data_IF_644203372286
#
_entry.id   IF_644203372286
#
_cell.length_a   1.000
_cell.length_b   1.000
_cell.length_c   1.000
_cell.angle_alpha   90.00
_cell.angle_beta   90.00
_cell.angle_gamma   90.00
#
_symmetry.space_group_name_H-M   'P 1'
#
loop_
_entity.id
_entity.type
_entity.pdbx_description
1 polymer ?
#
# COMPACT_ATOMS: atom_id res chain seq x y z
N UNK A 1 11.25 -18.28 -18.17
CA UNK A 1 9.85 -18.48 -17.82
C UNK A 1 8.93 -18.41 -16.37
N UNK A 2 9.28 -18.75 -15.70
CA UNK A 2 8.28 -18.79 -14.63
C UNK A 2 8.61 -17.68 -13.48
N UNK A 3 10.14 -16.88 -13.42
CA UNK A 3 10.37 -15.77 -12.94
C UNK A 3 9.60 -15.03 -13.91
N UNK A 4 10.17 -14.27 -15.11
CA UNK A 4 9.03 -13.85 -16.31
C UNK A 4 7.50 -13.42 -16.36
N UNK A 5 7.24 -14.62 -15.44
CA UNK A 5 5.57 -14.54 -15.02
C UNK A 5 5.47 -13.74 -13.43
N UNK A 6 6.04 -14.08 -12.94
CA UNK A 6 6.34 -13.75 -11.41
C UNK A 6 6.24 -12.18 -11.37
N UNK A 7 7.33 -11.49 -11.94
CA UNK A 7 7.40 -9.61 -12.28
C UNK A 7 6.05 -9.10 -13.42
N UNK A 8 5.21 -10.61 -14.03
CA UNK A 8 4.33 -9.40 -15.06
C UNK A 8 3.71 -8.40 -14.29
N UNK A 9 3.59 -7.10 -15.18
CA UNK A 9 3.18 -6.15 -13.77
C UNK A 9 1.33 -5.94 -14.06
N UNK A 10 0.42 -6.85 -12.94
CA UNK A 10 -0.61 -6.54 -13.65
C UNK A 10 -1.29 -5.07 -13.57
N UNK A 11 -0.91 -3.98 -12.94
CA UNK A 11 -1.50 -2.83 -12.45
C UNK A 11 -1.20 -2.00 -14.40
N UNK A 12 -0.13 -2.65 -15.00
CA UNK A 12 -0.33 -1.62 -16.26
C UNK A 12 -1.23 -1.63 -16.93
N UNK A 13 -0.44 -0.44 -17.35
CA UNK A 13 -2.20 0.04 -18.77
C UNK A 13 -2.55 -0.84 -19.77
N UNK A 14 -1.59 -1.65 -20.07
CA UNK A 14 -1.51 -2.89 -21.02
C UNK A 14 -2.16 -3.89 -20.76
N UNK A 15 -1.59 -4.49 -19.03
CA UNK A 15 -2.31 -5.60 -18.70
C UNK A 15 -3.56 -5.36 -18.34
N UNK A 16 -4.52 -4.12 -17.36
CA UNK A 16 -5.65 -3.49 -17.32
C UNK A 16 -6.44 -3.35 -18.34
N UNK A 17 -6.20 -2.35 -19.94
CA UNK A 17 -6.76 -2.48 -20.98
C UNK A 17 -7.24 -4.19 -21.36
N UNK A 18 -6.06 -5.19 -21.32
CA UNK A 18 -6.67 -6.40 -21.73
C UNK A 18 -7.25 -7.71 -20.92
N UNK A 19 -7.28 -6.83 -20.05
CA UNK A 19 -8.32 -7.71 -19.06
C UNK A 19 -9.85 -7.09 -19.01
N UNK A 20 -9.75 -5.48 -19.37
CA UNK A 20 -10.75 -5.40 -19.77
C UNK A 20 -11.40 -5.42 -21.12
N UNK A 21 -10.72 -5.86 -22.03
CA UNK A 21 -11.48 -5.85 -23.10
C UNK A 21 -11.98 -7.63 -23.32
N UNK A 22 -11.57 -8.37 -22.86
CA UNK A 22 -11.13 -9.80 -22.67
C UNK A 22 -13.07 -10.86 -22.71
N UNK A 23 -13.70 -9.80 -21.63
CA UNK A 23 -14.92 -10.17 -21.13
C UNK A 23 -15.68 -9.36 -22.58
N UNK A 24 -15.70 -8.71 -22.97
CA UNK A 24 -16.36 -7.94 -24.23
C UNK A 24 -16.28 -8.49 -25.95
N UNK A 25 -14.54 -9.12 -25.61
CA UNK A 25 -14.47 -10.42 -26.62
C UNK A 25 -15.45 -11.56 -26.90
N UNK A 26 -15.54 -12.04 -25.71
CA UNK A 26 -15.81 -13.06 -24.88
C UNK A 26 -17.73 -13.22 -25.27
N UNK A 27 -18.12 -11.79 -24.98
CA UNK A 27 -19.36 -11.61 -25.47
C UNK A 27 -20.01 -11.35 -26.49
N UNK A 28 -19.18 -10.91 -27.85
CA UNK A 28 -19.15 -10.94 -29.00
C UNK A 28 -19.61 -12.33 -29.50
N UNK A 29 -18.23 -13.02 -29.26
CA UNK A 29 -18.36 -14.22 -29.40
C UNK A 29 -19.15 -14.90 -29.18
N UNK A 30 -20.33 -14.90 -27.94
CA UNK A 30 -21.40 -15.57 -27.55
C UNK A 30 -22.72 -15.20 -28.39
N UNK A 31 -22.61 -13.73 -29.05
CA UNK A 31 -23.95 -13.42 -29.83
C UNK A 31 -23.51 -14.17 -30.86
N UNK A 32 -22.24 -13.77 -31.51
CA UNK A 32 -22.00 -14.55 -33.27
C UNK A 32 -22.60 -15.96 -33.15
N UNK A 33 -21.87 -16.78 -32.20
CA UNK A 33 -22.57 -18.37 -31.88
C UNK A 33 -24.27 -18.37 -31.61
N UNK A 34 -24.48 -17.75 -30.75
CA UNK A 34 -25.94 -17.65 -31.21
C UNK A 34 -26.59 -17.53 -32.10
N UNK A 35 -26.39 -16.03 -32.63
CA UNK A 35 -26.60 -15.74 -34.22
C UNK A 35 -26.55 -16.22 -35.23
N UNK A 36 -25.46 -17.43 -35.11
CA UNK A 36 -25.12 -18.27 -35.95
C UNK A 36 -26.18 -19.65 -35.80
N UNK A 37 -26.51 -19.93 -35.01
CA UNK A 37 -27.37 -21.13 -34.36
C UNK A 37 -28.72 -20.89 -34.52
N UNK A 38 -29.22 -19.18 -34.34
CA UNK A 38 -30.74 -18.73 -35.02
C UNK A 38 -30.84 -19.49 -36.19
N UNK A 39 -29.82 -18.58 -37.49
CA UNK A 39 -29.77 -18.31 -38.64
C UNK A 39 -30.25 -19.78 -39.26
N UNK A 40 -29.32 -20.95 -38.15
CA UNK A 40 -29.85 -22.13 -39.11
C UNK A 40 -31.13 -22.93 -38.80
N UNK A 41 -31.78 -22.37 -37.19
CA UNK A 41 -32.75 -23.14 -36.74
C UNK A 41 -33.94 -22.71 -37.28
N UNK A 42 -34.13 -21.16 -38.34
CA UNK A 42 -35.19 -20.61 -38.26
C UNK A 42 -35.39 -20.05 -37.41
N UNK A 43 -35.25 -19.58 -36.44
CA UNK A 43 -35.64 -19.15 -35.14
C UNK A 43 -36.22 -17.63 -35.13
N UNK A 44 -37.48 -17.09 -35.25
CA UNK A 44 -37.00 -15.42 -35.40
C UNK A 44 -36.32 -14.59 -34.50
N UNK A 45 -36.00 -13.43 -35.02
CA UNK A 45 -34.87 -12.73 -34.10
C UNK A 45 -36.10 -12.06 -33.42
N UNK A 46 -35.84 -11.37 -32.16
CA UNK A 46 -36.61 -10.40 -31.22
C UNK A 46 -36.28 -9.06 -31.79
N UNK A 47 -36.95 -8.32 -32.09
CA UNK A 47 -37.09 -6.54 -31.99
C UNK A 47 -36.08 -5.88 -31.46
N UNK A 48 -35.13 -5.93 -32.42
CA UNK A 48 -34.27 -5.00 -32.30
C UNK A 48 -33.68 -3.74 -30.87
N UNK A 49 -35.41 -3.33 -31.45
CA UNK A 49 -35.51 -1.83 -30.81
C UNK A 49 -35.54 -2.27 -28.91
N UNK A 50 -36.65 -3.40 -28.82
CA UNK A 50 -36.85 -4.03 -27.80
C UNK A 50 -35.59 -4.66 -27.12
N UNK A 51 -35.10 -5.35 -27.71
CA UNK A 51 -33.53 -5.82 -27.22
C UNK A 51 -32.73 -4.47 -27.06
N UNK A 52 -32.68 -3.52 -27.79
CA UNK A 52 -31.82 -2.91 -27.39
C UNK A 52 -32.20 -1.96 -25.70
N UNK A 53 -33.38 -1.68 -25.92
CA UNK A 53 -34.19 -0.88 -24.66
C UNK A 53 -33.93 -2.05 -23.56
N UNK A 54 -33.78 -3.26 -23.66
CA UNK A 54 -33.73 -4.15 -22.39
C UNK A 54 -32.31 -4.19 -21.82
N UNK A 55 -31.38 -4.11 -22.73
CA UNK A 55 -29.85 -4.08 -22.62
C UNK A 55 -29.60 -3.42 -22.21
N UNK A 56 -29.79 -1.70 -22.41
CA UNK A 56 -29.48 -0.74 -22.17
C UNK A 56 -29.93 -0.23 -20.58
N UNK A 57 -31.43 -0.70 -20.07
CA UNK A 57 -32.01 -1.00 -18.82
C UNK A 57 -31.30 -1.75 -18.23
N UNK A 58 -30.33 -3.34 -18.55
CA UNK A 58 -29.64 -3.60 -17.80
C UNK A 58 -28.44 -3.70 -17.67
N UNK A 59 -27.84 -3.11 -18.36
CA UNK A 59 -25.87 -2.00 -18.65
C UNK A 59 -26.59 -1.25 -16.90
N UNK A 60 -27.32 -0.14 -17.21
CA UNK A 60 -27.63 0.86 -16.42
C UNK A 60 -28.02 0.58 -14.72
N UNK A 61 -29.07 -0.84 -14.84
CA UNK A 61 -29.11 -1.27 -13.53
C UNK A 61 -28.01 -1.96 -12.98
N UNK A 62 -26.92 -3.09 -13.51
CA UNK A 62 -26.14 -3.31 -13.06
C UNK A 62 -24.95 -2.48 -12.78
N UNK A 63 -24.63 -1.53 -13.24
CA UNK A 63 -24.04 -0.51 -12.90
C UNK A 63 -24.26 0.53 -11.84
N UNK A 64 -25.76 0.42 -11.01
CA UNK A 64 -26.30 1.62 -10.15
C UNK A 64 -26.18 0.16 -9.28
N UNK A 65 -26.23 -1.30 -9.10
CA UNK A 65 -26.18 -2.27 -8.41
C UNK A 65 -24.47 -2.51 -7.95
N UNK A 66 -23.61 -2.15 -9.14
CA UNK A 66 -22.36 -2.14 -8.60
C UNK A 66 -21.82 -1.07 -7.34
N UNK A 67 -21.91 0.07 -7.97
CA UNK A 67 -22.20 1.61 -7.31
C UNK A 67 -22.88 1.71 -5.82
N UNK A 68 -23.96 0.64 -5.69
CA UNK A 68 -24.62 0.46 -4.53
C UNK A 68 -24.32 -0.61 -3.64
N UNK A 69 -22.97 -1.28 -4.19
CA UNK A 69 -22.33 -2.46 -3.19
C UNK A 69 -21.12 -1.75 -2.59
N UNK A 70 -20.43 -1.01 -3.70
CA UNK A 70 -19.27 -0.07 -3.28
C UNK A 70 -19.65 1.17 -2.03
N UNK A 71 -20.98 1.85 -2.02
CA UNK A 71 -21.12 2.43 -1.23
C UNK A 71 -21.86 0.84 0.37
N UNK A 72 -22.54 0.33 0.23
CA UNK A 72 -22.64 -0.47 1.07
C UNK A 72 -21.36 -0.84 1.79
N UNK A 73 -20.78 -1.30 1.11
CA UNK A 73 -19.35 -2.40 2.00
C UNK A 73 -18.29 -1.22 2.27
N UNK A 74 -18.12 -0.01 1.90
CA UNK A 74 -17.43 0.87 1.91
C UNK A 74 -17.55 1.52 3.00
N UNK A 75 -18.81 2.70 2.26
CA UNK A 75 -19.36 3.73 3.47
C UNK A 75 -19.97 3.40 4.73
N UNK A 76 -21.14 2.17 4.40
CA UNK A 76 -22.10 2.02 5.67
C UNK A 76 -21.76 0.72 6.07
N UNK A 77 -20.62 -0.47 5.58
CA UNK A 77 -20.13 -1.27 6.90
C UNK A 77 -18.97 -0.78 7.24
N UNK A 78 -17.96 0.04 6.71
CA UNK A 78 -17.24 0.19 6.37
C UNK A 78 -15.87 -0.75 6.73
N UNK A 79 -16.16 -1.28 5.83
CA UNK A 79 -15.14 -2.77 5.68
C UNK A 79 -13.44 -2.66 5.32
N UNK A 80 -13.24 -1.72 4.95
CA UNK A 80 -12.13 -1.65 4.21
C UNK A 80 -11.07 -0.59 5.54
N UNK A 81 -11.81 -0.11 6.13
CA UNK A 81 -11.32 1.25 6.77
C UNK A 81 -11.04 2.34 6.35
N UNK A 82 -11.09 2.41 4.82
CA UNK A 82 -10.73 3.59 4.07
C UNK A 82 -11.91 3.84 3.22
N UNK A 83 -12.62 5.18 2.97
CA UNK A 83 -12.78 5.67 2.03
C UNK A 83 -12.72 5.12 0.44
N UNK A 84 -13.45 4.45 -0.24
CA UNK A 84 -13.10 3.59 -1.91
C UNK A 84 -13.17 5.44 -2.30
N UNK A 85 -11.64 5.28 -3.36
CA UNK A 85 -11.95 5.79 -4.31
C UNK A 85 -13.12 5.80 -5.47
N UNK A 86 -13.05 7.28 -5.94
CA UNK A 86 -13.63 6.97 -7.55
C UNK A 86 -13.23 6.18 -8.36
N UNK A 87 -11.88 5.82 -8.56
CA UNK A 87 -11.51 4.72 -9.54
C UNK A 87 -12.17 3.39 -8.74
N UNK A 88 -12.08 2.90 -7.72
CA UNK A 88 -12.64 1.84 -7.08
C UNK A 88 -13.80 1.56 -7.70
N UNK A 89 -14.85 2.80 -7.20
CA UNK A 89 -16.39 2.99 -7.13
C UNK A 89 -16.54 2.53 -8.50
N UNK A 90 -15.83 3.61 -9.53
CA UNK A 90 -16.32 3.41 -11.11
C UNK A 90 -15.78 1.72 -11.58
N UNK A 91 -14.61 0.99 -10.89
CA UNK A 91 -14.27 -0.44 -11.59
C UNK A 91 -15.49 -1.10 -10.81
N UNK A 92 -15.95 -1.22 -9.81
CA UNK A 92 -17.15 -1.88 -9.21
C UNK A 92 -18.42 -1.66 -9.90
N UNK A 93 -18.61 -0.16 -10.68
CA UNK A 93 -19.75 -0.19 -11.50
C UNK A 93 -19.42 -0.69 -12.32
N UNK A 94 -18.41 -0.97 -13.44
CA UNK A 94 -18.44 -1.18 -14.57
C UNK A 94 -18.54 -2.76 -14.55
N UNK A 95 -17.50 -3.55 -13.53
CA UNK A 95 -17.72 -5.32 -12.76
C UNK A 95 -19.57 -5.31 -12.85
N UNK A 96 -20.25 -4.74 -12.61
CA UNK A 96 -21.80 -4.80 -12.05
C UNK A 96 -22.67 -4.63 -13.36
N UNK A 97 -22.38 -3.31 -14.31
CA UNK A 97 -22.49 -3.62 -16.03
C UNK A 97 -22.41 -4.74 -16.67
N UNK A 98 -20.86 -5.19 -16.50
CA UNK A 98 -20.31 -6.45 -17.23
C UNK A 98 -21.09 -7.86 -16.75
N UNK A 99 -21.80 -7.94 -15.80
CA UNK A 99 -22.39 -8.78 -14.98
C UNK A 99 -23.68 -8.59 -15.57
N UNK A 100 -24.05 -7.67 -15.56
CA UNK A 100 -26.13 -7.64 -16.05
C UNK A 100 -25.53 -7.72 -17.59
N UNK A 101 -24.43 -7.01 -18.53
CA UNK A 101 -24.38 -7.16 -19.48
C UNK A 101 -24.37 -8.75 -19.63
N UNK A 102 -23.89 -9.95 -19.28
CA UNK A 102 -23.39 -11.22 -19.42
C UNK A 102 -24.98 -12.12 -19.16
N UNK A 103 -25.58 -11.42 -18.30
CA UNK A 103 -26.94 -12.25 -18.07
C UNK A 103 -27.84 -11.78 -19.32
N UNK A 104 -27.72 -11.02 -19.46
CA UNK A 104 -28.47 -10.56 -20.64
C UNK A 104 -28.21 -11.24 -21.81
N UNK A 105 -26.98 -11.42 -22.19
CA UNK A 105 -26.50 -12.04 -23.48
C UNK A 105 -26.64 -13.25 -23.28
N UNK A 106 -26.29 -13.79 -22.27
CA UNK A 106 -26.70 -15.66 -21.76
C UNK A 106 -28.31 -15.87 -21.66
N UNK A 107 -29.47 -15.29 -21.11
CA UNK A 107 -30.42 -15.35 -21.13
C UNK A 107 -31.03 -15.78 -23.09
N UNK A 108 -30.64 -14.38 -23.56
CA UNK A 108 -31.09 -14.19 -25.20
C UNK A 108 -30.26 -15.27 -26.06
N UNK A 109 -29.47 -15.92 -25.70
CA UNK A 109 -28.20 -16.51 -26.52
C UNK A 109 -28.63 -17.56 -26.41
N UNK A 110 -28.90 -17.99 -24.85
CA UNK A 110 -29.85 -19.94 -24.24
C UNK A 110 -30.45 -20.25 -25.52
N UNK A 111 -31.83 -19.17 -25.33
CA UNK A 111 -33.26 -19.56 -26.16
C UNK A 111 -32.62 -19.51 -27.77
N UNK A 112 -31.84 -19.16 -28.78
CA UNK A 112 -31.28 -19.45 -29.91
C UNK A 112 -30.25 -20.84 -30.00
N UNK A 113 -29.82 -21.31 -28.99
CA UNK A 113 -28.65 -22.68 -28.77
C UNK A 113 -29.65 -23.59 -28.24
N UNK A 114 -30.95 -23.44 -27.47
CA UNK A 114 -31.63 -24.70 -27.02
C UNK A 114 -32.74 -24.91 -28.56
N UNK A 115 -32.95 -24.48 -29.37
CA UNK A 115 -33.89 -24.50 -30.42
C UNK A 115 -35.32 -23.88 -30.51
N UNK A 116 -35.16 -23.35 -29.21
CA UNK A 116 -36.58 -22.26 -28.78
C UNK A 116 -37.27 -21.69 -29.69
N UNK A 117 -38.30 -21.57 -30.44
CA UNK A 117 -38.68 -21.03 -31.81
C UNK A 117 -38.24 -21.23 -33.20
N UNK A 118 -37.14 -22.51 -33.13
CA UNK A 118 -37.00 -23.13 -34.27
C UNK A 118 -37.48 -24.26 -35.24
N UNK A 119 -37.05 -24.41 -36.00
CA UNK A 119 -37.88 -25.49 -37.09
C UNK A 119 -36.79 -27.20 -37.06
N UNK A 120 -35.36 -26.88 -36.54
CA UNK A 120 -34.47 -28.09 -36.55
C UNK A 120 -33.33 -27.56 -35.22
N UNK A 121 -32.47 -28.79 -34.42
CA UNK A 121 -32.09 -28.27 -33.26
C UNK A 121 -30.54 -27.67 -33.87
N UNK A 122 -30.00 -27.18 -32.76
CA UNK A 122 -29.19 -26.62 -33.44
C UNK A 122 -27.72 -27.69 -33.30
N UNK A 123 -26.32 -27.12 -33.80
CA UNK A 123 -25.52 -28.50 -33.94
C UNK A 123 -24.62 -28.87 -32.26
N UNK A 124 -24.29 -29.74 -31.86
CA UNK A 124 -23.62 -29.96 -30.84
C UNK A 124 -22.06 -28.96 -30.69
N UNK A 125 -21.70 -28.93 -31.47
CA UNK A 125 -20.57 -27.95 -31.46
C UNK A 125 -20.77 -26.11 -30.95
N UNK A 126 -21.83 -26.15 -31.49
CA UNK A 126 -22.51 -24.37 -31.41
C UNK A 126 -23.04 -24.39 -29.86
N UNK A 127 -23.56 -25.66 -29.24
CA UNK A 127 -23.65 -25.88 -28.12
C UNK A 127 -22.91 -25.73 -27.26
N UNK A 128 -21.97 -26.47 -27.79
CA UNK A 128 -20.85 -26.74 -26.96
C UNK A 128 -19.85 -25.80 -26.36
N UNK A 129 -20.04 -24.87 -27.52
CA UNK A 129 -18.84 -23.42 -28.22
C UNK A 129 -19.89 -22.56 -27.13
N UNK A 130 -21.00 -22.67 -27.09
CA UNK A 130 -21.68 -21.85 -26.82
C UNK A 130 -21.65 -21.77 -25.03
N UNK A 131 -22.41 -22.63 -24.39
CA UNK A 131 -21.49 -23.61 -23.16
C UNK A 131 -20.41 -22.68 -22.72
N UNK A 132 -19.19 -22.91 -23.45
CA UNK A 132 -18.11 -22.90 -22.97
C UNK A 132 -17.55 -21.56 -22.72
N UNK A 133 -18.30 -20.79 -23.67
CA UNK A 133 -18.45 -19.08 -23.09
C UNK A 133 -18.79 -18.56 -22.45
N UNK A 134 -20.27 -19.33 -21.92
CA UNK A 134 -21.01 -18.57 -20.92
C UNK A 134 -20.45 -19.01 -20.19
N UNK A 135 -19.22 -20.28 -19.75
CA UNK A 135 -18.87 -20.61 -18.30
C UNK A 135 -17.51 -19.43 -18.16
N UNK A 136 -17.19 -19.10 -19.09
CA UNK A 136 -16.08 -18.42 -19.42
C UNK A 136 -16.29 -16.38 -19.07
N UNK A 137 -17.46 -16.01 -19.31
CA UNK A 137 -17.82 -14.84 -19.38
C UNK A 137 -17.85 -13.72 -18.00
N UNK A 138 -18.69 -14.92 -16.87
CA UNK A 138 -18.89 -14.30 -15.82
C UNK A 138 -16.91 -13.79 -15.24
N UNK A 139 -16.31 -14.88 -15.10
CA UNK A 139 -15.09 -15.08 -14.38
C UNK A 139 -14.13 -13.87 -15.20
N UNK A 140 -14.06 -13.58 -16.15
CA UNK A 140 -13.78 -12.57 -16.54
C UNK A 140 -14.10 -11.30 -16.87
N UNK A 141 -15.19 -10.92 -16.46
CA UNK A 141 -15.70 -9.49 -16.25
C UNK A 141 -15.61 -9.75 -14.44
N UNK A 142 -15.62 -10.79 -13.29
CA UNK A 142 -15.43 -10.13 -12.71
C UNK A 142 -13.95 -10.07 -12.27
N UNK A 143 -12.63 -10.70 -13.03
CA UNK A 143 -11.53 -10.95 -13.07
C UNK A 143 -10.67 -8.79 -13.47
N UNK A 144 -11.76 -8.69 -14.61
CA UNK A 144 -11.42 -7.39 -15.21
C UNK A 144 -11.87 -5.88 -14.14
N UNK A 145 -12.90 -6.69 -13.13
CA UNK A 145 -13.37 -5.47 -12.49
C UNK A 145 -11.85 -5.86 -11.29
N UNK A 146 -11.75 -6.71 -10.79
CA UNK A 146 -10.48 -7.18 -9.54
C UNK A 146 -9.64 -6.48 -10.23
N UNK A 147 -9.35 -6.28 -11.46
CA UNK A 147 -7.71 -5.95 -12.08
C UNK A 147 -7.63 -4.47 -11.97
N UNK A 148 -9.14 -3.98 -12.42
CA UNK A 148 -9.01 -2.40 -12.16
C UNK A 148 -9.28 -1.28 -11.37
N UNK A 149 -9.65 -2.90 -10.15
CA UNK A 149 -10.08 -1.69 -8.56
C UNK A 149 -8.23 -2.54 -8.30
N UNK A 150 -7.92 -3.31 -8.20
CA UNK A 150 -6.05 -3.19 -8.12
C UNK A 150 -5.33 -2.25 -8.36
N UNK A 151 -5.27 -1.91 -9.87
CA UNK A 151 -4.94 -0.85 -10.24
C UNK A 151 -4.93 0.93 -9.70
N UNK A 152 -6.23 0.59 -9.67
CA UNK A 152 -6.70 1.94 -8.48
C UNK A 152 -5.54 2.20 -7.27
N UNK A 153 -5.68 1.01 -6.19
CA UNK A 153 -5.31 0.88 -4.88
C UNK A 153 -3.88 0.53 -5.11
N UNK A 154 -3.18 -0.16 -6.14
CA UNK A 154 -2.35 -0.83 -6.54
C UNK A 154 -1.32 -1.04 -4.94
N UNK A 155 -2.32 -2.51 -5.00
CA UNK A 155 -1.80 -3.06 -3.71
C UNK A 155 -1.15 -4.45 -4.18
N UNK A 156 -1.39 -5.34 -4.86
CA UNK A 156 -0.43 -6.33 -5.82
C UNK A 156 0.14 -5.60 -7.34
N UNK A 157 1.02 -5.36 -7.37
CA UNK A 157 2.00 -4.53 -8.54
C UNK A 157 2.06 -5.74 -9.79
N UNK A 158 2.20 -6.80 -9.05
CA UNK A 158 2.17 -7.72 -10.57
C UNK A 158 2.24 -9.48 -9.68
N UNK A 159 2.08 -10.43 -10.12
CA UNK A 159 2.31 -12.07 -10.54
C UNK A 159 2.43 -11.99 -8.52
N UNK A 160 3.72 -12.12 -8.81
CA UNK A 160 4.33 -12.59 -6.99
C UNK A 160 3.68 -12.50 -5.40
N UNK A 161 3.39 -11.09 -6.23
CA UNK A 161 2.80 -10.16 -4.94
C UNK A 161 1.00 -10.81 -4.98
N UNK A 162 0.55 -10.63 -5.92
CA UNK A 162 -0.86 -11.21 -5.45
C UNK A 162 -0.98 -12.74 -5.16
N UNK A 163 0.04 -13.61 -5.24
CA UNK A 163 0.06 -15.04 -4.81
C UNK A 163 1.04 -14.86 -3.49
N UNK A 164 1.23 -14.01 -3.06
CA UNK A 164 1.95 -14.21 -1.75
C UNK A 164 3.65 -14.92 -1.71
N UNK A 165 4.01 -14.64 -3.24
CA UNK A 165 5.58 -15.63 -3.91
C UNK A 165 6.63 -14.28 -3.61
N UNK A 166 6.26 -12.71 -3.20
CA UNK A 166 7.75 -12.33 -3.33
C UNK A 166 8.18 -12.81 -1.66
N UNK A 167 9.86 -12.88 -1.93
CA UNK A 167 10.52 -13.40 -1.34
C UNK A 167 11.53 -12.48 -0.92
N UNK A 168 12.12 -12.26 0.39
CA UNK A 168 13.58 -11.96 0.23
C UNK A 168 14.35 -12.73 1.30
N UNK A 169 15.39 -12.34 0.78
CA UNK A 169 16.71 -13.41 1.11
C UNK A 169 16.72 -13.08 2.94
N UNK A 170 17.27 -13.74 3.79
CA UNK A 170 17.72 -12.99 4.75
C UNK A 170 19.43 -12.02 4.43
N UNK A 171 19.54 -11.58 5.55
CA UNK A 171 20.49 -10.30 5.49
C UNK A 171 21.59 -10.61 5.77
N UNK A 172 22.70 -11.26 5.48
CA UNK A 172 24.33 -11.23 5.93
C UNK A 172 24.84 -10.20 6.26
N UNK A 173 24.58 -9.79 7.61
CA UNK A 173 25.76 -8.45 8.31
C UNK A 173 27.12 -9.37 8.50
N UNK A 174 27.70 -10.25 8.24
CA UNK A 174 28.88 -10.81 8.81
C UNK A 174 29.97 -10.22 7.75
N UNK A 175 29.64 -9.83 6.31
CA UNK A 175 30.75 -9.37 6.13
C UNK A 175 30.54 -7.51 5.69
N UNK A 176 29.48 -6.83 6.63
CA UNK A 176 29.59 -6.15 6.67
C UNK A 176 30.79 -4.89 7.65
N UNK A 177 31.04 -3.47 7.65
CA UNK A 177 31.65 -2.71 8.69
C UNK A 177 31.07 -3.08 10.01
N UNK A 178 32.04 -3.43 11.38
CA UNK A 178 31.62 -2.97 12.45
C UNK A 178 30.61 -2.12 12.95
N UNK A 179 29.39 -2.78 14.04
CA UNK A 179 28.81 -1.57 14.25
C UNK A 179 29.47 -0.76 14.99
N UNK A 180 29.31 0.75 14.73
CA UNK A 180 30.41 1.80 15.83
C UNK A 180 28.88 2.82 15.98
N UNK A 181 28.73 3.18 16.94
CA UNK A 181 28.13 4.18 17.78
C UNK A 181 29.11 5.69 17.55
N UNK A 182 29.07 6.06 16.00
CA UNK A 182 29.64 7.78 15.59
C UNK A 182 28.49 8.29 16.14
N UNK A 183 29.07 10.04 16.45
CA UNK A 183 28.54 11.23 16.91
C UNK A 183 28.26 11.41 15.42
N UNK A 184 27.17 12.53 15.27
CA UNK A 184 26.70 12.93 14.38
C UNK A 184 27.76 13.93 13.62
N UNK A 185 28.05 13.65 11.83
CA UNK A 185 29.07 14.54 11.19
C UNK A 185 28.75 15.88 11.50
N UNK A 186 29.45 16.60 11.60
CA UNK A 186 29.70 17.80 11.97
C UNK A 186 29.43 18.65 10.08
N UNK A 187 28.22 18.84 9.93
CA UNK A 187 27.82 19.17 8.42
C UNK A 187 27.56 17.84 7.77
N UNK A 188 27.22 18.15 6.67
CA UNK A 188 26.94 16.96 4.97
C UNK A 188 27.51 16.12 4.87
N UNK A 189 27.21 14.48 5.03
CA UNK A 189 28.63 13.20 4.97
C UNK A 189 28.67 13.64 3.76
N UNK A 190 28.50 14.07 2.59
CA UNK A 190 29.34 14.04 1.57
C UNK A 190 30.51 15.06 1.49
N UNK A 191 30.89 15.76 3.00
CA UNK A 191 32.00 16.54 3.32
C UNK A 191 33.09 15.73 4.00
N UNK A 192 32.45 14.70 4.32
CA UNK A 192 33.81 13.76 5.17
C UNK A 192 34.02 12.73 4.91
N UNK A 193 33.05 12.36 3.91
CA UNK A 193 33.01 10.54 3.18
C UNK A 193 32.81 10.92 1.86
N UNK A 194 33.80 10.07 0.75
CA UNK A 194 33.28 9.80 -0.33
C UNK A 194 34.13 8.59 -0.77
N UNK A 195 33.50 7.89 -1.88
CA UNK A 195 34.18 5.98 -1.69
C UNK A 195 34.91 6.01 -1.84
N UNK A 196 36.18 5.27 -1.50
CA UNK A 196 37.51 4.96 -1.38
C UNK A 196 37.39 4.15 -2.64
N UNK A 197 36.61 3.15 -3.41
CA UNK A 197 36.56 2.57 -4.64
C UNK A 197 34.99 2.51 -5.46
N UNK A 198 34.82 1.62 -6.01
CA UNK A 198 33.58 1.53 -6.58
C UNK A 198 32.36 0.95 -5.95
N UNK A 199 31.18 1.32 -5.73
CA UNK A 199 30.24 1.20 -5.25
C UNK A 199 29.46 0.43 -5.87
N UNK A 200 28.81 -0.70 -5.14
CA UNK A 200 27.15 -1.58 -5.78
C UNK A 200 26.67 -0.36 -6.80
N UNK A 201 25.78 -0.82 -7.48
CA UNK A 201 24.96 -0.31 -8.51
C UNK A 201 23.50 -0.06 -7.34
N UNK A 202 23.34 -0.78 -6.46
CA UNK A 202 22.54 -0.87 -5.66
C UNK A 202 22.45 -0.89 -4.43
N UNK A 203 21.12 -0.53 -2.97
CA UNK A 203 21.21 -1.30 -2.06
C UNK A 203 20.93 -2.76 -1.88
N UNK A 204 21.15 -3.09 -0.76
CA UNK A 204 20.98 -4.59 -0.33
C UNK A 204 19.52 -4.38 0.71
N UNK A 205 18.95 -5.52 0.65
CA UNK A 205 17.50 -5.70 1.02
C UNK A 205 17.21 -7.24 1.64
N UNK A 206 17.57 -7.22 2.83
CA UNK A 206 17.35 -8.69 3.33
C UNK A 206 16.17 -8.81 4.29
N UNK A 207 15.61 -9.81 5.08
CA UNK A 207 15.09 -10.14 6.25
C UNK A 207 15.89 -10.25 7.76
N UNK A 208 15.77 -9.94 8.49
CA UNK A 208 16.29 -9.80 10.02
C UNK A 208 15.45 -10.22 10.97
N UNK A 209 15.42 -11.10 11.65
CA UNK A 209 14.33 -10.79 13.03
C UNK A 209 15.36 -9.93 13.90
N UNK A 210 14.72 -9.06 14.88
CA UNK A 210 15.05 -8.49 15.55
C UNK A 210 14.45 -9.11 16.97
N UNK A 211 14.99 -9.55 17.86
CA UNK A 211 14.27 -9.88 19.43
C UNK A 211 13.55 -9.23 19.87
N UNK A 212 12.30 -9.46 20.18
CA UNK A 212 11.76 -8.48 21.07
C UNK A 212 12.12 -8.35 22.82
N UNK A 213 13.03 -8.21 23.15
CA UNK A 213 14.12 -9.14 24.26
C UNK A 213 13.12 -8.13 25.79
N UNK A 214 12.80 -6.76 25.96
CA UNK A 214 12.16 -5.80 26.54
C UNK A 214 10.95 -6.40 26.38
N UNK A 215 10.22 -5.88 25.07
CA UNK A 215 8.92 -5.91 24.91
C UNK A 215 7.94 -6.88 24.74
N UNK A 216 8.55 -8.01 24.62
CA UNK A 216 8.11 -9.82 24.36
C UNK A 216 6.89 -9.25 23.31
N UNK A 217 6.81 -8.68 22.23
CA UNK A 217 6.39 -8.11 20.94
C UNK A 217 6.21 -9.20 20.22
N UNK A 218 5.22 -10.03 19.63
CA UNK A 218 5.66 -11.09 18.68
C UNK A 218 5.30 -10.53 17.60
N UNK A 219 6.10 -9.99 17.02
CA UNK A 219 6.85 -9.61 15.93
C UNK A 219 7.55 -10.51 14.58
N UNK A 220 7.03 -10.97 13.60
CA UNK A 220 7.47 -11.38 12.05
C UNK A 220 8.96 -10.68 11.87
N UNK A 221 9.55 -11.05 11.12
CA UNK A 221 10.51 -10.94 10.55
C UNK A 221 10.74 -9.27 10.35
N UNK A 222 11.37 -8.57 10.39
CA UNK A 222 11.65 -7.37 9.60
C UNK A 222 12.78 -7.22 8.50
N UNK A 223 12.22 -5.91 7.76
CA UNK A 223 13.49 -6.06 6.17
C UNK A 223 14.37 -4.95 6.74
N UNK A 224 15.36 -4.61 5.84
CA UNK A 224 16.35 -3.97 6.26
C UNK A 224 16.90 -3.66 4.79
N UNK A 225 16.85 -2.04 4.49
CA UNK A 225 17.60 -1.96 3.08
C UNK A 225 18.77 -1.13 3.78
N UNK A 226 20.29 -1.88 2.90
CA UNK A 226 21.29 -1.13 3.69
C UNK A 226 21.42 -0.33 1.67
N UNK A 227 22.00 0.75 1.94
CA UNK A 227 22.32 1.43 0.68
C UNK A 227 23.88 1.72 0.45
N UNK A 228 24.21 1.60 -1.10
CA UNK A 228 25.54 1.02 -1.50
C UNK A 228 26.77 1.60 -0.69
N UNK A 229 26.58 2.70 -0.02
CA UNK A 229 27.51 3.15 0.88
C UNK A 229 27.87 2.71 2.19
N UNK A 230 26.81 1.84 2.61
CA UNK A 230 26.70 1.04 3.72
C UNK A 230 27.45 -0.51 3.18
N UNK A 231 27.62 -0.87 2.38
CA UNK A 231 28.13 -2.06 1.59
C UNK A 231 29.90 -2.36 1.62
N UNK A 232 30.25 -1.06 1.54
CA UNK A 232 31.69 -1.02 1.55
C UNK A 232 32.64 -0.96 2.65
N UNK A 233 33.91 -1.22 2.89
CA UNK A 233 34.58 -0.94 3.92
C UNK A 233 34.67 -0.28 5.21
N UNK A 234 34.47 0.82 3.94
CA UNK A 234 35.15 1.98 4.78
C UNK A 234 33.55 3.08 4.79
N UNK A 235 32.66 2.32 4.66
CA UNK A 235 31.01 2.87 5.06
C UNK A 235 31.17 3.98 5.99
N UNK A 236 30.90 4.72 5.72
CA UNK A 236 30.06 6.31 6.85
C UNK A 236 29.27 5.60 8.04
N UNK A 237 28.78 6.22 9.15
CA UNK A 237 28.24 6.05 10.08
C UNK A 237 27.07 6.73 9.44
N UNK A 238 25.55 5.97 8.89
CA UNK A 238 24.73 6.29 8.14
C UNK A 238 23.74 6.86 8.72
N UNK A 239 22.71 7.19 8.66
CA UNK A 239 21.37 8.21 9.72
C UNK A 239 20.39 6.55 9.52
N UNK A 240 19.17 6.56 10.32
CA UNK A 240 18.30 5.60 9.84
C UNK A 240 17.19 6.35 9.48
N UNK A 241 16.31 5.31 9.26
CA UNK A 241 14.56 5.53 8.96
C UNK A 241 14.38 4.53 9.45
N UNK A 242 13.54 4.38 10.67
CA UNK A 242 12.41 3.32 10.59
C UNK A 242 11.36 3.48 10.24
N UNK A 243 11.11 3.06 9.61
CA UNK A 243 9.23 2.52 8.57
C UNK A 243 8.79 1.55 8.50
N UNK A 244 7.21 2.09 8.89
CA UNK A 244 6.33 1.33 9.30
C UNK A 244 5.20 1.45 8.21
N UNK A 245 4.91 0.00 8.23
CA UNK A 245 3.57 -0.40 7.13
C UNK A 245 1.90 0.12 7.19
N UNK A 246 1.37 -0.22 6.54
CA UNK A 246 -0.14 0.04 6.91
C UNK A 246 -0.79 -0.67 7.54
N UNK A 247 -2.24 -0.75 7.88
CA UNK A 247 -2.55 -2.16 8.35
C UNK A 247 -4.20 -2.02 7.46
N UNK A 248 -4.30 -3.64 6.69
CA UNK A 248 -3.99 -4.70 7.07
C UNK A 248 -2.44 -4.63 6.42
N UNK A 249 -0.88 -5.26 7.23
CA UNK A 249 0.42 -5.38 6.45
C UNK A 249 0.94 -5.98 6.53
N UNK A 250 2.17 -6.12 5.98
CA UNK A 250 3.80 -6.67 6.54
C UNK A 250 4.54 -5.31 6.09
N UNK A 251 5.68 -5.68 6.93
CA UNK A 251 7.13 -5.32 6.79
C UNK A 251 7.63 -5.42 5.26
N UNK A 252 6.98 -6.24 4.33
CA UNK A 252 7.13 -5.96 2.68
C UNK A 252 6.13 -5.75 2.37
N UNK A 253 5.42 -4.88 2.24
CA UNK A 253 4.36 -3.66 1.49
C UNK A 253 4.88 -2.23 1.41
N UNK A 254 5.84 -1.89 1.68
CA UNK A 254 6.42 -1.02 1.89
C UNK A 254 7.81 -1.19 0.33
N UNK A 255 7.97 -2.58 0.36
CA UNK A 255 8.80 -2.43 -0.54
C UNK A 255 8.47 -3.44 -2.01
N UNK A 256 7.33 -4.01 -1.51
CA UNK A 256 6.61 -5.16 -2.66
C UNK A 256 5.57 -3.91 -3.28
N UNK A 257 4.98 -2.97 -3.28
CA UNK A 257 3.93 -1.85 -3.35
C UNK A 257 4.54 -0.57 -3.16
N UNK A 258 4.93 -0.42 -2.01
CA UNK A 258 5.51 1.38 -1.96
C UNK A 258 6.96 1.16 -2.37
N UNK A 259 7.62 0.26 -3.06
CA UNK A 259 8.45 0.71 -4.02
C UNK A 259 10.14 1.45 -3.61
N UNK A 260 10.34 1.18 -1.62
CA UNK A 260 10.63 1.86 -0.99
C UNK A 260 12.40 1.53 -1.74
N UNK A 261 12.67 0.13 -1.86
CA UNK A 261 13.69 -0.04 -2.42
C UNK A 261 14.26 0.79 -3.83
N UNK A 262 13.31 1.34 -4.70
CA UNK A 262 13.85 1.97 -5.90
C UNK A 262 13.76 3.31 -5.64
N UNK A 263 13.14 3.89 -4.36
CA UNK A 263 13.29 5.49 -3.95
C UNK A 263 14.59 5.81 -3.68
N UNK A 264 15.65 4.69 -2.41
CA UNK A 264 16.56 4.70 -2.09
C UNK A 264 17.36 4.61 -3.13
N UNK A 265 17.53 3.47 -3.92
CA UNK A 265 18.53 3.36 -5.02
C UNK A 265 18.79 4.62 -5.72
N UNK A 266 17.86 5.32 -6.03
CA UNK A 266 17.39 6.51 -6.94
C UNK A 266 18.42 7.43 -5.98
N UNK A 267 17.53 7.53 -5.01
CA UNK A 267 18.28 8.62 -3.75
C UNK A 267 19.79 8.38 -3.47
N UNK A 268 19.93 7.05 -3.50
CA UNK A 268 21.45 7.43 -3.49
C UNK A 268 22.70 7.10 -4.70
N UNK A 269 21.71 6.76 -5.91
CA UNK A 269 22.61 7.37 -7.14
C UNK A 269 22.67 8.89 -7.48
N UNK A 270 21.96 9.51 -7.03
CA UNK A 270 22.19 11.10 -7.17
C UNK A 270 23.08 11.56 -5.51
N UNK A 271 23.30 10.79 -4.56
CA UNK A 271 24.39 11.16 -3.80
C UNK A 271 25.11 10.48 -3.18
N UNK A 272 26.45 10.05 -4.23
CA UNK A 272 27.04 9.68 -4.33
C UNK A 272 27.29 7.86 -3.94
N UNK A 273 26.27 6.98 -3.79
CA UNK A 273 25.95 6.27 -2.99
C UNK A 273 25.63 6.33 -1.34
N UNK A 274 25.06 7.70 -1.01
CA UNK A 274 24.88 7.80 0.84
C UNK A 274 23.02 7.60 0.31
N UNK A 275 22.71 6.85 1.33
CA UNK A 275 21.47 7.45 1.18
C UNK A 275 20.97 6.68 2.91
N UNK A 276 19.78 7.11 3.76
CA UNK A 276 19.43 6.41 4.84
C UNK A 276 19.58 4.61 5.00
N UNK A 277 19.74 3.78 6.14
CA UNK A 277 19.63 2.72 6.47
C UNK A 277 18.18 2.46 6.90
N UNK A 278 17.06 1.71 6.20
CA UNK A 278 16.06 1.66 6.52
C UNK A 278 15.53 0.23 7.17
N UNK A 279 14.79 0.53 8.15
CA UNK A 279 14.56 -0.21 8.80
C UNK A 279 13.30 -0.92 9.04
N UNK A 280 12.76 -1.64 8.48
CA UNK A 280 11.34 -1.98 8.20
C UNK A 280 10.51 -3.00 9.72
N UNK A 281 10.72 -2.50 11.37
CA UNK A 281 9.87 -3.54 11.98
C UNK A 281 8.52 -3.79 11.48
N UNK A 282 8.30 -5.37 12.33
CA UNK A 282 6.78 -5.56 11.96
C UNK A 282 6.14 -4.71 13.21
N UNK A 283 5.54 -3.94 13.18
CA UNK A 283 4.52 -2.70 14.38
C UNK A 283 3.44 -3.88 14.82
N UNK A 284 2.72 -4.88 13.46
CA UNK A 284 1.49 -5.33 13.88
C UNK A 284 1.55 -6.76 14.38
N UNK A 285 2.34 -7.65 14.18
CA UNK A 285 2.51 -8.68 14.25
C UNK A 285 1.92 -10.15 13.89
N UNK A 286 0.72 -9.28 13.25
CA UNK A 286 -0.25 -9.90 11.99
C UNK A 286 -0.23 -9.40 11.32
N UNK A 287 -0.75 -9.64 9.96
CA UNK A 287 -1.68 -8.79 8.59
C UNK A 287 -2.57 -7.81 9.23
N UNK A 288 -3.46 -8.95 10.39
CA UNK A 288 -5.17 -7.70 10.54
C UNK A 288 -4.80 -7.59 11.95
N UNK A 289 -4.05 -7.55 12.68
CA UNK A 289 -4.25 -6.96 13.84
C UNK A 289 -3.85 -5.53 13.99
N UNK A 290 -3.92 -5.19 14.54
CA UNK A 290 -3.68 -3.27 15.26
C UNK A 290 -3.43 -3.17 16.50
N UNK A 291 -2.02 -3.10 16.96
CA UNK A 291 -1.60 -2.99 18.21
C UNK A 291 -1.61 -1.67 18.64
N UNK A 292 -2.04 -0.89 17.58
CA UNK A 292 -2.18 1.13 17.64
C UNK A 292 -0.94 1.88 17.98
N UNK A 293 0.02 1.09 17.90
CA UNK A 293 1.71 1.78 18.32
C UNK A 293 2.21 2.01 19.47
N UNK A 294 0.61 1.68 20.84
CA UNK A 294 0.92 1.43 22.16
C UNK A 294 1.30 0.33 22.91
N UNK A 295 1.55 0.26 24.15
CA UNK A 295 1.92 -0.59 25.22
C UNK A 295 0.55 -0.91 25.65
N UNK A 296 -0.24 -2.33 25.46
CA UNK A 296 -1.45 -2.58 25.41
C UNK A 296 -1.75 -4.08 26.40
N UNK A 297 -2.77 -4.56 26.11
CA UNK A 297 -3.27 -5.63 25.94
C UNK A 297 -3.01 -6.51 24.83
N UNK A 298 -3.22 -5.54 23.58
CA UNK A 298 -3.17 -5.93 22.32
C UNK A 298 -1.83 -6.30 21.79
N UNK A 299 -0.71 -6.02 22.64
CA UNK A 299 0.57 -5.94 22.73
C UNK A 299 1.60 -4.75 22.72
N UNK A 300 2.75 -5.27 23.13
CA UNK A 300 3.67 -4.02 23.46
C UNK A 300 4.45 -3.61 22.71
N UNK A 301 3.21 -2.93 21.85
CA UNK A 301 4.37 -2.34 20.50
C UNK A 301 5.27 -1.16 20.60
N UNK A 302 4.68 -0.20 21.27
CA UNK A 302 5.64 0.95 21.38
C UNK A 302 6.95 1.05 22.28
N UNK A 303 7.10 -0.43 22.89
CA UNK A 303 8.38 -0.92 23.69
C UNK A 303 8.85 -1.51 22.76
N UNK A 304 8.32 -2.18 21.66
CA UNK A 304 8.95 -3.13 20.48
C UNK A 304 9.75 -1.78 19.74
N UNK A 305 9.02 -0.63 19.09
CA UNK A 305 9.51 0.32 18.46
C UNK A 305 10.17 1.00 18.85
N UNK A 306 10.53 1.18 20.26
CA UNK A 306 11.14 2.42 20.45
C UNK A 306 12.11 1.91 21.68
N UNK A 307 12.62 0.55 22.09
CA UNK A 307 13.71 0.08 22.82
C UNK A 307 14.04 -1.35 21.99
N UNK A 308 13.80 -2.33 21.97
CA UNK A 308 13.95 -3.43 20.71
C UNK A 308 14.75 -3.12 19.49
N UNK A 309 14.36 -2.13 18.66
CA UNK A 309 14.28 -2.08 18.01
C UNK A 309 15.97 -1.32 17.35
N UNK A 310 15.46 0.06 17.95
CA UNK A 310 16.62 1.01 18.39
C UNK A 310 17.94 0.43 18.60
N UNK A 311 17.90 -0.31 19.89
CA UNK A 311 18.83 -1.31 20.70
C UNK A 311 19.59 -2.19 19.45
N UNK A 312 19.05 -2.86 18.27
CA UNK A 312 19.20 -3.98 17.83
C UNK A 312 20.02 -3.14 16.60
N UNK A 313 19.53 -2.04 16.22
CA UNK A 313 20.08 -1.62 15.21
C UNK A 313 21.84 -1.00 15.62
N UNK A 314 21.36 -0.66 16.34
CA UNK A 314 22.82 -0.17 17.29
C UNK A 314 23.65 -1.12 17.14
N UNK A 315 23.54 -1.85 17.91
CA UNK A 315 24.12 -3.69 17.86
C UNK A 315 24.93 -4.06 16.73
N UNK A 316 23.37 -3.61 15.61
CA UNK A 316 24.15 -4.65 14.52
C UNK A 316 24.59 -3.53 13.02
N UNK A 317 24.21 -2.68 13.22
CA UNK A 317 24.54 -1.61 11.92
C UNK A 317 25.31 -0.40 12.28
N UNK A 318 25.73 0.21 11.27
CA UNK A 318 26.97 1.26 11.73
C UNK A 318 26.00 2.62 11.24
N UNK A 319 25.90 3.14 12.38
CA UNK A 319 24.24 4.41 11.96
C UNK A 319 25.49 5.92 13.07
N UNK A 320 24.41 6.70 12.79
CA UNK A 320 24.45 8.04 13.44
C UNK A 320 24.12 7.05 14.78
N UNK A 321 24.43 8.00 16.15
CA UNK A 321 23.85 7.90 17.23
C UNK A 321 22.74 9.08 17.96
N UNK A 322 23.09 10.75 17.30
CA UNK A 322 22.54 11.74 17.35
C UNK A 322 21.15 11.81 17.02
N UNK A 323 19.94 11.69 17.54
CA UNK A 323 18.64 12.04 17.14
C UNK A 323 18.25 12.24 15.97
N UNK A 324 18.77 13.65 15.50
CA UNK A 324 19.23 14.18 14.45
C UNK A 324 19.54 13.25 13.52
N UNK A 325 20.37 12.18 13.34
CA UNK A 325 20.08 11.36 12.36
C UNK A 325 19.73 9.97 12.26
N UNK A 326 18.07 10.40 12.68
CA UNK A 326 17.16 9.43 12.98
C UNK A 326 15.76 9.83 12.69
N UNK A 327 15.04 9.12 11.98
CA UNK A 327 13.52 9.70 11.85
C UNK A 327 12.75 7.74 11.72
N UNK A 328 11.56 8.74 12.07
CA UNK A 328 10.21 7.42 11.61
C UNK A 328 9.61 8.12 10.37
N UNK A 329 9.11 7.27 9.71
CA UNK A 329 8.08 7.24 8.71
C UNK A 329 6.78 6.10 8.86
N UNK A 330 5.62 6.31 8.84
CA UNK A 330 4.59 5.49 8.21
C UNK A 330 3.55 5.74 7.29
N UNK A 331 3.15 5.16 6.35
CA UNK A 331 1.70 5.02 6.03
C UNK A 331 1.20 4.22 6.65
N UNK A 332 -0.56 5.16 6.58
CA UNK A 332 -1.51 4.53 7.43
C UNK A 332 -1.56 4.75 8.75
N UNK A 333 -1.89 3.60 9.58
CA UNK A 333 -1.47 3.41 10.78
C UNK A 333 -0.16 3.33 11.37
N UNK A 334 0.80 3.19 10.14
CA UNK A 334 1.88 3.23 10.37
C UNK A 334 2.80 4.90 10.69
N UNK A 335 1.64 5.79 9.43
CA UNK A 335 2.04 7.32 9.42
C UNK A 335 1.08 7.64 11.00
N UNK A 336 0.10 6.84 11.83
CA UNK A 336 -0.07 7.11 12.78
C UNK A 336 0.79 7.09 13.97
N UNK A 337 1.26 5.87 13.45
CA UNK A 337 2.84 5.75 14.56
C UNK A 337 3.81 6.12 14.51
N UNK A 338 4.16 6.60 13.43
CA UNK A 338 4.91 7.60 12.94
C UNK A 338 4.76 8.68 13.56
N UNK A 339 3.90 9.47 13.22
CA UNK A 339 3.35 10.92 14.44
C UNK A 339 3.72 11.00 15.81
N UNK A 340 2.89 9.62 16.60
CA UNK A 340 2.89 9.39 17.89
C UNK A 340 4.26 8.93 18.57
N UNK A 341 4.76 7.94 18.20
CA UNK A 341 6.33 7.80 18.46
C UNK A 341 7.88 8.80 18.02
N UNK A 342 7.41 9.52 17.11
CA UNK A 342 8.14 10.32 16.58
C UNK A 342 8.14 11.78 17.61
N UNK A 343 6.53 11.88 17.79
CA UNK A 343 6.62 13.03 18.89
C UNK A 343 6.82 12.65 20.00
N UNK A 344 6.38 11.48 20.70
CA UNK A 344 6.40 10.55 21.72
C UNK A 344 7.74 10.44 22.59
N UNK A 345 8.90 10.43 21.78
CA UNK A 345 10.30 10.04 21.48
C UNK A 345 11.13 10.83 21.16
N UNK A 346 11.24 12.31 21.20
CA UNK A 346 11.94 12.98 20.84
C UNK A 346 13.47 13.64 20.80
N UNK A 347 13.61 12.20 21.54
CA UNK A 347 15.23 11.96 22.63
C UNK A 347 15.36 11.04 21.86
N UNK A 348 14.93 10.46 20.71
CA UNK A 348 15.26 8.97 19.47
C UNK A 348 14.91 9.93 18.58
N UNK A 349 14.02 10.40 17.74
CA UNK A 349 13.80 11.03 16.42
C UNK A 349 13.37 12.26 16.68
N UNK A 350 14.76 13.00 15.63
CA UNK A 350 15.43 13.96 15.05
C UNK A 350 13.51 14.59 13.72
N UNK A 351 13.35 13.32 13.09
CA UNK A 351 12.77 13.59 12.41
C UNK A 351 11.33 12.73 12.30
N UNK A 352 9.92 13.19 11.75
CA UNK A 352 8.99 12.58 11.68
C UNK A 352 8.50 12.25 10.10
N UNK A 353 7.99 11.75 9.41
CA UNK A 353 7.03 11.53 8.34
C UNK A 353 5.82 10.57 8.26
N UNK A 354 4.85 11.48 8.19
CA UNK A 354 3.19 10.70 8.94
C UNK A 354 2.24 10.97 6.73
N UNK A 355 2.64 9.91 6.22
CA UNK A 355 1.70 9.59 5.12
C UNK A 355 0.01 8.62 5.67
N UNK A 356 -0.94 9.93 5.36
CA UNK A 356 -2.60 9.81 5.11
C UNK A 356 -2.45 8.74 6.99
N UNK A 357 -1.65 9.35 8.14
CA UNK A 357 -2.48 9.28 8.94
C UNK A 357 -3.52 9.59 9.75
N UNK A 358 -3.94 8.91 11.06
CA UNK A 358 -5.01 9.38 11.68
C UNK A 358 -4.56 10.27 12.89
N UNK A 359 -5.66 11.06 13.29
CA UNK A 359 -5.65 12.12 14.31
C UNK A 359 -5.32 11.23 15.83
N UNK A 360 -5.57 9.63 15.67
CA UNK A 360 -5.43 9.24 16.89
C UNK A 360 -5.68 7.52 16.41
N UNK A 361 -5.42 6.78 17.41
CA UNK A 361 -5.02 5.40 17.26
C UNK A 361 -6.01 5.15 17.51
N UNK A 362 -6.63 3.58 16.35
CA UNK A 362 -8.01 3.14 16.65
C UNK A 362 -8.12 1.80 15.85
N UNK A 363 -8.75 0.80 16.74
CA UNK A 363 -9.47 -0.70 15.92
C UNK A 363 -10.87 -0.12 15.83
N UNK A 364 -11.77 1.01 16.03
CA UNK A 364 -13.04 1.55 16.14
C UNK A 364 -13.42 1.50 17.29
N UNK A 365 -14.58 0.75 17.26
CA UNK A 365 -15.73 1.07 18.89
C UNK A 365 -15.46 0.53 19.91
N UNK A 366 -14.39 -0.27 20.01
CA UNK A 366 -13.59 -1.21 20.65
C UNK A 366 -12.34 -0.67 21.72
N UNK A 367 -11.70 0.68 20.96
CA UNK A 367 -10.52 1.12 20.97
C UNK A 367 -10.37 1.30 22.82
N UNK A 368 -11.18 1.93 23.01
CA UNK A 368 -10.77 2.28 25.03
C UNK A 368 -11.45 1.20 25.32
N UNK A 369 -12.19 0.12 25.62
CA UNK A 369 -12.12 -0.46 26.30
C UNK A 369 -11.05 -1.73 26.13
N UNK A 370 -10.57 -2.51 24.65
CA UNK A 370 -9.51 -3.23 24.34
C UNK A 370 -8.30 -3.35 24.56
N UNK A 371 -7.82 -1.95 24.44
CA UNK A 371 -6.68 -1.40 24.46
C UNK A 371 -6.37 -0.24 25.70
N UNK A 372 -7.43 0.43 26.05
CA UNK A 372 -6.98 0.83 26.90
C UNK A 372 -8.28 0.79 28.58
N UNK A 373 -8.19 -0.35 28.84
CA UNK A 373 -8.61 -0.87 29.68
C UNK A 373 -10.39 -0.33 30.33
N UNK A 374 -10.46 0.06 29.51
CA UNK A 374 -11.76 1.42 29.82
C UNK A 374 -11.30 2.91 29.32
N UNK A 375 -9.99 3.38 29.80
CA UNK A 375 -9.79 4.50 30.55
C UNK A 375 -9.78 5.59 29.00
N UNK A 376 -10.81 6.66 29.44
CA UNK A 376 -10.82 7.62 28.21
C UNK A 376 -9.72 8.38 28.01
N UNK A 377 -9.00 8.59 29.40
CA UNK A 377 -7.72 9.35 29.60
C UNK A 377 -6.19 9.11 29.02
N UNK A 378 -6.20 7.78 29.22
CA UNK A 378 -5.12 6.94 28.61
C UNK A 378 -4.82 6.93 27.23
N UNK A 379 -6.60 6.68 26.13
CA UNK A 379 -6.58 6.68 25.05
C UNK A 379 -6.10 8.30 24.56
N UNK A 380 -7.23 9.08 25.33
CA UNK A 380 -6.55 10.54 24.98
C UNK A 380 -5.33 11.14 25.05
N UNK A 381 -4.71 10.63 25.94
CA UNK A 381 -3.14 10.63 26.35
C UNK A 381 -2.01 10.13 24.78
N UNK A 382 -2.62 8.72 24.44
CA UNK A 382 -2.00 8.26 22.78
C UNK A 382 -2.19 9.00 21.90
N UNK A 383 -3.06 9.90 21.82
CA UNK A 383 -3.21 10.95 20.47
C UNK A 383 -1.73 12.05 19.82
N UNK A 384 -0.78 11.74 18.65
CA UNK A 384 -0.52 12.21 18.24
C UNK A 384 -0.03 14.23 18.85
N UNK A 385 -1.51 14.87 18.69
CA UNK A 385 -1.74 15.95 19.42
C UNK A 385 -1.21 15.95 21.10
N UNK A 386 -1.72 15.17 21.49
CA UNK A 386 -1.44 15.27 23.25
C UNK A 386 -0.05 14.78 23.40
N UNK A 387 0.48 13.76 23.00
CA UNK A 387 1.94 14.13 22.71
C UNK A 387 2.76 14.89 22.28
N UNK A 388 2.38 15.72 21.22
CA UNK A 388 3.00 16.76 21.25
C UNK A 388 3.18 17.79 21.92
N UNK A 389 1.69 18.22 22.52
CA UNK A 389 1.49 18.87 23.52
C UNK A 389 2.47 18.74 25.08
N UNK A 390 2.35 17.73 25.31
CA UNK A 390 2.67 17.52 26.57
C UNK A 390 4.84 18.08 26.67
N UNK A 391 5.03 17.77 25.30
CA UNK A 391 6.73 17.42 25.24
C UNK A 391 7.23 18.93 24.36
N UNK A 392 5.89 19.57 23.98
CA UNK A 392 6.77 20.97 23.42
C UNK A 392 7.47 22.32 24.31
N UNK A 393 8.46 23.00 23.53
CA UNK A 393 8.38 22.91 22.13
C UNK A 393 9.93 21.77 22.02
N UNK A 394 9.52 21.71 20.16
CA UNK A 394 9.96 20.87 19.26
C UNK A 394 11.03 22.01 18.96
N UNK A 395 12.36 22.10 19.28
CA UNK A 395 12.74 23.40 18.60
C UNK A 395 13.62 22.58 17.44
N UNK A 396 14.22 21.58 17.49
CA UNK A 396 15.29 21.22 16.07
C UNK A 396 14.38 19.85 15.73
N UNK A 397 13.11 20.00 15.94
CA UNK A 397 12.05 18.49 15.06
C UNK A 397 11.52 18.86 13.68
N UNK A 398 12.10 18.38 12.62
CA UNK A 398 11.28 18.25 11.14
C UNK A 398 10.22 17.44 11.16
N UNK A 399 9.28 18.08 10.85
CA UNK A 399 7.85 16.94 10.65
C UNK A 399 7.12 17.52 8.96
N UNK A 400 6.81 15.88 8.13
CA UNK A 400 6.67 16.30 6.95
C UNK A 400 5.00 15.27 6.83
N UNK A 401 4.25 15.68 6.58
CA UNK A 401 3.20 15.11 6.55
C UNK A 401 2.66 15.47 4.69
N UNK A 402 1.80 14.13 4.58
CA UNK A 402 1.34 13.57 3.27
C UNK A 402 0.16 13.60 2.77
N UNK A 403 -0.61 13.34 2.24
CA UNK A 403 -1.62 12.37 1.56
C UNK A 403 -1.88 12.42 0.35
N UNK A 404 -2.96 11.72 -0.09
CA UNK A 404 -3.56 11.57 -1.60
C UNK A 404 -4.54 13.22 -1.88
N UNK A 405 -4.51 13.34 -2.92
CA UNK A 405 -5.34 14.64 -2.78
C UNK A 405 -6.94 14.58 -2.82
N UNK A 406 -7.20 12.77 -3.31
CA UNK A 406 -8.35 12.71 -3.32
C UNK A 406 -8.79 11.79 -1.95
N UNK A 407 -7.88 11.57 -1.13
CA UNK A 407 -7.88 11.09 -0.20
C UNK A 407 -9.02 11.53 1.22
N UNK A 408 -10.59 11.38 0.71
CA UNK A 408 -11.25 12.59 1.76
C UNK A 408 -11.38 12.05 3.15
N UNK A 409 -10.62 10.98 3.47
CA UNK A 409 -11.53 10.75 4.53
C UNK A 409 -9.88 11.08 6.00
N UNK A 410 -8.53 10.82 5.15
CA UNK A 410 -7.30 10.80 5.92
C UNK A 410 -6.52 12.23 5.51
N UNK A 411 -6.99 13.12 4.74
CA UNK A 411 -6.30 14.15 4.12
C UNK A 411 -6.73 15.15 5.06
N UNK A 412 -7.87 15.35 5.80
CA UNK A 412 -8.23 16.32 7.04
C UNK A 412 -7.75 16.05 8.28
N UNK A 413 -7.42 14.81 8.75
CA UNK A 413 -6.89 14.10 9.79
C UNK A 413 -5.58 14.47 10.01
N UNK A 414 -4.21 14.28 8.79
CA UNK A 414 -3.19 14.45 8.54
C UNK A 414 -2.92 16.15 8.32
N UNK A 415 -4.42 17.03 8.13
CA UNK A 415 -4.03 18.90 8.30
C UNK A 415 -3.58 18.91 9.95
N UNK A 416 -5.26 18.02 10.78
CA UNK A 416 -4.85 18.61 11.86
C UNK A 416 -3.72 18.18 12.78
N UNK A 417 -2.86 17.22 12.21
CA UNK A 417 -1.87 16.71 13.24
C UNK A 417 -0.57 17.57 12.60
N UNK A 418 -0.20 18.06 11.47
CA UNK A 418 0.29 18.64 10.79
C UNK A 418 -0.17 20.51 11.49
N UNK A 419 -1.46 20.79 11.54
CA UNK A 419 -0.91 21.84 12.82
C UNK A 419 -0.93 21.85 14.07
N UNK A 420 -1.15 20.85 15.19
CA UNK A 420 -0.67 20.24 16.23
C UNK A 420 0.95 20.54 16.57
N UNK A 421 1.35 20.06 15.53
CA UNK A 421 3.27 19.49 15.38
C UNK A 421 3.50 20.94 15.45
N UNK A 422 3.33 21.96 14.07
CA UNK A 422 3.69 23.33 13.99
C UNK A 422 3.29 24.28 15.27
N UNK A 423 2.36 23.83 16.16
CA UNK A 423 2.01 24.73 17.31
C UNK A 423 2.72 24.22 18.41
N UNK A 424 3.10 22.87 18.08
CA UNK A 424 4.31 22.15 19.41
C UNK A 424 5.99 22.92 18.70
N UNK A 425 5.63 23.38 17.70
CA UNK A 425 7.29 23.99 17.45
C UNK A 425 8.34 23.79 16.66
N UNK A 426 7.45 22.47 15.95
CA UNK A 426 8.00 21.90 14.90
C UNK A 426 8.33 22.35 13.35
N UNK A 427 9.27 22.52 12.50
CA UNK A 427 9.45 22.57 11.36
C UNK A 427 8.41 21.60 10.08
N UNK A 428 7.47 21.75 10.04
CA UNK A 428 6.67 21.53 9.12
C UNK A 428 6.43 21.56 7.96
N UNK A 429 6.14 20.66 6.88
CA UNK A 429 5.37 20.77 5.49
C UNK A 429 4.70 20.18 5.53
N UNK A 430 3.51 20.02 4.45
CA UNK A 430 2.30 18.98 4.27
C UNK A 430 2.65 19.28 2.81
N UNK A 431 2.24 18.08 2.26
CA UNK A 431 1.81 17.82 0.60
C UNK A 431 0.63 16.72 0.52
N UNK A 432 0.25 16.95 -0.89
CA UNK A 432 -0.93 15.84 -1.46
C UNK A 432 -0.34 15.54 -2.53
N UNK A 433 -0.79 14.19 -2.83
CA UNK A 433 0.09 13.04 -3.87
C UNK A 433 -0.96 13.81 -5.28
N UNK A 434 -1.19 14.20 -6.18
CA UNK A 434 -1.88 14.60 -7.08
C UNK A 434 -2.63 13.37 -7.87
N UNK A 435 -3.98 13.14 -7.88
CA UNK A 435 -4.91 12.20 -8.45
C UNK A 435 -4.94 10.99 -7.70
N UNK A 436 -4.32 10.54 -6.37
CA UNK A 436 -4.54 9.59 -5.63
C UNK A 436 -5.14 9.77 -4.58
N UNK A 437 -5.56 8.54 -3.63
CA UNK A 437 -5.95 8.37 -2.52
C UNK A 437 -5.56 7.86 -1.24
N UNK A 438 -6.61 7.34 -0.56
CA UNK A 438 -5.56 6.29 0.33
C UNK A 438 -5.19 4.82 -0.07
N UNK A 439 -3.87 5.16 -1.26
CA UNK A 439 -3.40 3.63 -2.17
C UNK A 439 -1.48 3.48 -2.18
N UNK A 440 -1.03 3.28 -2.53
CA UNK A 440 0.00 2.95 -3.06
C UNK A 440 1.22 3.76 -3.63
N UNK A 441 -0.26 4.36 -4.52
CA UNK A 441 0.08 5.65 -5.53
C UNK A 441 0.51 7.14 -4.44
N UNK A 442 -0.04 7.33 -3.80
CA UNK A 442 0.04 7.87 -2.58
C UNK A 442 1.66 7.91 -1.57
N UNK A 443 1.96 6.62 -1.58
CA UNK A 443 3.18 6.36 -0.78
C UNK A 443 4.56 6.65 -1.62
N UNK A 444 4.67 5.95 -2.99
CA UNK A 444 5.20 6.58 -3.72
C UNK A 444 5.81 7.38 -4.13
N UNK A 445 4.65 8.32 -3.86
CA UNK A 445 4.73 9.94 -4.37
C UNK A 445 4.98 10.68 -3.25
N UNK A 446 4.81 10.24 -2.09
CA UNK A 446 4.76 11.11 -1.02
C UNK A 446 6.11 10.35 -0.36
N UNK A 447 7.09 9.37 -0.49
CA UNK A 447 8.50 9.01 0.06
C UNK A 447 9.02 10.17 -1.30
N UNK A 448 9.05 10.04 -2.46
CA UNK A 448 9.88 10.74 -3.32
C UNK A 448 9.89 12.17 -2.80
N UNK A 449 8.10 13.18 -2.60
CA UNK A 449 8.02 14.54 -2.49
C UNK A 449 9.59 14.66 -0.42
N UNK A 450 8.74 13.50 0.00
CA UNK A 450 9.60 14.01 1.49
C UNK A 450 11.44 13.94 1.50
N UNK A 451 11.89 12.87 0.56
CA UNK A 451 13.30 12.41 0.13
C UNK A 451 14.69 14.08 0.59
N UNK A 452 13.74 15.20 -0.54
CA UNK A 452 14.69 15.93 -0.19
C UNK A 452 15.03 16.77 0.82
N UNK A 453 13.94 16.87 1.76
CA UNK A 453 13.70 17.61 2.91
C UNK A 453 14.65 16.96 3.92
N UNK A 454 13.61 15.07 3.89
CA UNK A 454 14.15 14.41 4.87
C UNK A 454 16.12 14.38 5.03
N UNK A 455 16.68 13.91 3.59
CA UNK A 455 17.68 13.78 3.48
C UNK A 455 18.68 14.89 4.09
N UNK A 456 18.35 16.06 3.26
CA UNK A 456 19.20 16.86 3.76
C UNK A 456 18.75 18.02 5.30
N UNK A 457 17.87 16.90 6.39
CA UNK A 457 17.54 17.07 7.52
C UNK A 457 18.98 15.62 8.08
N UNK A 458 18.78 14.43 7.25
CA UNK A 458 19.31 13.49 7.92
C UNK A 458 21.29 13.48 7.42
N UNK A 459 21.94 14.92 6.96
CA UNK A 459 22.93 15.24 6.52
C UNK A 459 23.15 14.54 5.22
N UNK A 460 22.28 14.29 4.30
CA UNK A 460 22.94 13.76 2.92
C UNK A 460 22.35 14.78 2.12
N UNK A 461 23.23 15.76 1.22
CA UNK A 461 22.71 17.49 0.82
C UNK A 461 23.05 17.41 -0.52
N UNK A 462 23.84 16.42 -1.50
CA UNK A 462 24.24 16.35 -2.44
C UNK A 462 24.70 15.07 -3.74
#
# INVERSE_FOLDING_TARGET
MLHELADLPIISASFVTAAAVAPLVVLVLLLVVARRARLRTGARPEDPRRAAVRTGIAAVAGALAGLALAFVLGDVLGLFGVSLSSGTRTWTALGGLGLALAAVALVRSRRSVTGVGGRIPPRRTERALHAALAVLVVPLVVFASAVGINADVQQYPNIAAAFGLTRVAPLDLAGLPAPVDAPEADGPLEDTWAPGGALPARGRLGTMPIPATTSGFPARDALVYLPPAALVDDAPALPVVIALSGQPGAPMDLFASGRLDRAMDAYAAAHRGLAPIVVVPDQLGSPEDNPMCVDSPLGNAASYLTVDVPAWIHQHLRVQTARTGWAIMGFSEGGTCAAQLGSGRPDLFGSLVDISGEVAPTIGADTVQDAFDGSQAEYAAAFPAALMEARKPYADTTALFCSGEDDAQYRPQVEQVEAAARAAGMATRISASPGTAHDWGTVQWCVGDALPTLGTRLGITR
#
